data_IF_318747866878
#
_entry.id   IF_318747866878
#
_cell.length_a   1.000
_cell.length_b   1.000
_cell.length_c   1.000
_cell.angle_alpha   90.00
_cell.angle_beta   90.00
_cell.angle_gamma   90.00
#
_symmetry.space_group_name_H-M   'P 1'
#
loop_
_entity.id
_entity.type
_entity.pdbx_description
1 polymer ?
#
# COMPACT_ATOMS: atom_id res chain seq x y z
N UNK A 1 -26.03 40.12 31.22
CA UNK A 1 -25.82 40.54 29.65
C UNK A 1 -24.69 41.44 29.11
N UNK A 2 -25.20 42.36 30.12
CA UNK A 2 -24.15 43.50 29.51
C UNK A 2 -22.64 43.09 29.19
N UNK A 3 -22.05 42.09 30.15
CA UNK A 3 -20.34 41.80 29.91
C UNK A 3 -20.18 40.49 28.02
N UNK A 4 -20.98 40.17 27.80
CA UNK A 4 -21.35 39.93 26.96
C UNK A 4 -21.62 40.10 25.06
N UNK A 5 -22.19 41.05 25.77
CA UNK A 5 -22.84 42.46 24.78
C UNK A 5 -21.19 43.46 24.28
N UNK A 6 -20.70 43.99 25.32
CA UNK A 6 -19.42 44.58 25.13
C UNK A 6 -18.33 43.71 24.73
N UNK A 7 -18.31 42.36 24.58
CA UNK A 7 -17.23 40.89 24.23
C UNK A 7 -17.73 40.85 22.90
N UNK A 8 -18.77 40.56 22.56
CA UNK A 8 -19.13 39.74 20.60
C UNK A 8 -19.74 41.21 20.11
N UNK A 9 -20.60 42.25 20.78
CA UNK A 9 -21.22 42.97 19.59
C UNK A 9 -20.31 44.22 19.88
N UNK A 10 -20.72 45.11 18.39
CA UNK A 10 -19.99 46.69 18.07
C UNK A 10 -21.23 47.49 18.34
N UNK A 11 -20.69 48.15 19.58
CA UNK A 11 -21.83 49.21 19.96
C UNK A 11 -20.65 50.56 20.50
N UNK A 12 -21.86 51.65 20.65
CA UNK A 12 -21.00 52.91 21.38
C UNK A 12 -20.31 52.56 22.62
N UNK A 13 -20.41 51.72 23.10
CA UNK A 13 -20.01 51.75 24.74
C UNK A 13 -18.65 50.82 24.66
N UNK A 14 -18.43 49.89 23.74
CA UNK A 14 -17.41 49.62 22.92
C UNK A 14 -16.43 50.41 21.94
N UNK A 15 -16.74 51.70 21.89
CA UNK A 15 -15.82 52.17 20.23
C UNK A 15 -15.90 51.57 19.41
N UNK A 16 -17.18 50.13 19.30
CA UNK A 16 -17.83 49.80 18.07
C UNK A 16 -16.33 48.88 18.08
N UNK A 17 -15.73 48.37 18.89
CA UNK A 17 -14.27 47.19 18.70
C UNK A 17 -15.04 46.41 19.83
N UNK A 18 -15.39 45.25 19.49
CA UNK A 18 -15.50 44.46 20.40
C UNK A 18 -14.80 43.64 21.07
N UNK A 19 -14.50 43.85 22.37
CA UNK A 19 -13.42 43.24 23.37
C UNK A 19 -12.44 41.83 22.99
N UNK A 20 -13.31 40.78 22.46
CA UNK A 20 -12.89 39.64 21.76
C UNK A 20 -12.01 39.97 20.47
N UNK A 21 -12.27 40.46 19.80
CA UNK A 21 -11.10 41.14 18.90
C UNK A 21 -10.37 42.03 18.47
N UNK A 22 -10.01 42.57 20.02
CA UNK A 22 -8.76 43.19 20.53
C UNK A 22 -7.40 42.66 19.74
N UNK A 23 -6.45 42.84 19.48
CA UNK A 23 -5.52 42.93 18.74
C UNK A 23 -4.63 41.34 19.56
N UNK A 24 -5.05 42.20 21.04
CA UNK A 24 -3.68 41.08 22.49
C UNK A 24 -4.94 40.13 22.65
N UNK A 25 -6.53 39.83 22.73
CA UNK A 25 -6.77 38.81 22.53
C UNK A 25 -7.27 37.81 21.65
N UNK A 26 -7.35 38.32 20.47
CA UNK A 26 -7.11 37.43 18.94
C UNK A 26 -5.79 36.75 19.28
N UNK A 27 -4.60 37.51 19.33
CA UNK A 27 -3.25 37.02 19.91
C UNK A 27 -3.66 36.04 20.63
N UNK A 28 -3.26 36.56 21.90
CA UNK A 28 -3.91 35.04 22.89
C UNK A 28 -4.70 33.80 22.54
N UNK A 29 -5.88 33.84 21.93
CA UNK A 29 -6.06 32.87 21.75
C UNK A 29 -5.71 32.08 20.20
N UNK A 30 -4.81 32.62 19.43
CA UNK A 30 -4.41 32.41 18.41
C UNK A 30 -3.03 31.43 18.89
N UNK A 31 -2.21 31.85 19.87
CA UNK A 31 -1.16 31.09 20.97
C UNK A 31 -1.69 29.96 21.31
N UNK A 32 -2.62 30.05 22.03
CA UNK A 32 -3.66 28.88 23.26
C UNK A 32 -3.89 28.18 21.65
N UNK A 33 -4.46 28.13 20.90
CA UNK A 33 -4.53 27.19 19.89
C UNK A 33 -3.64 26.83 18.83
N UNK A 34 -2.46 27.62 19.11
CA UNK A 34 -1.41 26.36 18.60
C UNK A 34 -0.78 25.99 19.12
N UNK A 35 -0.76 26.52 20.49
CA UNK A 35 -0.19 25.37 21.55
C UNK A 35 -0.88 24.45 21.79
N UNK A 36 -2.09 24.24 21.61
CA UNK A 36 -3.48 23.02 21.96
C UNK A 36 -2.82 21.96 20.43
N UNK A 37 -2.63 23.07 18.97
CA UNK A 37 -2.58 22.16 18.06
C UNK A 37 -0.59 21.48 18.39
N UNK A 38 0.06 21.85 18.85
CA UNK A 38 1.40 21.39 18.90
C UNK A 38 1.50 20.28 20.18
N UNK A 39 0.32 20.66 21.23
CA UNK A 39 0.47 19.05 22.24
C UNK A 39 -0.10 18.24 21.79
N UNK A 40 -1.43 18.33 20.61
CA UNK A 40 -1.95 16.96 20.25
C UNK A 40 -0.81 16.22 18.86
N UNK A 41 0.04 17.31 18.33
CA UNK A 41 1.16 16.53 17.73
C UNK A 41 2.14 16.10 18.07
N UNK A 42 2.75 16.46 19.30
CA UNK A 42 3.27 15.92 20.20
C UNK A 42 3.02 14.60 21.18
N UNK A 43 1.77 14.64 21.34
CA UNK A 43 0.91 13.58 21.68
C UNK A 43 1.04 12.81 20.88
N UNK A 44 0.67 12.83 19.36
CA UNK A 44 0.60 11.76 17.90
C UNK A 44 2.57 11.42 18.11
N UNK A 45 2.98 12.09 18.35
CA UNK A 45 4.73 11.42 17.49
C UNK A 45 5.10 10.94 18.74
N UNK A 46 4.25 11.36 19.89
CA UNK A 46 4.85 10.34 20.94
C UNK A 46 4.32 8.77 21.04
N UNK A 47 3.42 8.67 20.25
CA UNK A 47 2.33 7.11 20.69
C UNK A 47 3.69 5.83 20.19
N UNK A 48 4.00 5.32 20.64
CA UNK A 48 5.07 3.85 20.54
C UNK A 48 4.37 3.53 18.94
N UNK A 49 5.13 3.17 18.36
CA UNK A 49 4.71 2.47 16.93
C UNK A 49 4.80 0.76 17.46
N UNK A 50 4.47 0.47 18.46
CA UNK A 50 3.48 -0.85 19.07
C UNK A 50 2.31 -0.36 18.88
N UNK A 51 1.73 0.54 19.01
CA UNK A 51 0.02 0.96 19.05
C UNK A 51 -0.32 0.60 17.29
N UNK A 52 0.60 0.52 16.58
CA UNK A 52 -0.58 0.52 15.38
C UNK A 52 -0.09 -1.02 15.17
N UNK A 53 0.25 -1.83 15.95
CA UNK A 53 0.31 -3.45 16.04
C UNK A 53 -1.17 -4.02 16.88
N UNK A 54 -2.01 -3.31 17.51
CA UNK A 54 -3.37 -3.73 18.22
C UNK A 54 -4.29 -3.90 17.39
N UNK A 55 -4.91 -4.91 18.05
CA UNK A 55 -5.79 -6.13 17.22
C UNK A 55 -6.98 -4.72 16.67
N UNK A 56 -7.19 -4.06 17.31
CA UNK A 56 -8.71 -2.65 16.56
C UNK A 56 -8.05 -2.15 15.77
N UNK A 57 -6.76 -2.11 15.39
CA UNK A 57 -5.88 -1.47 14.48
C UNK A 57 -6.15 -1.99 13.31
N UNK A 58 -5.21 -3.42 13.80
CA UNK A 58 -5.58 -4.46 12.36
C UNK A 58 -6.66 -4.74 12.01
N UNK A 59 -7.80 -4.79 12.63
CA UNK A 59 -9.12 -4.84 12.16
C UNK A 59 -9.58 -3.81 11.25
N UNK A 60 -8.73 -2.23 11.49
CA UNK A 60 -9.80 -1.08 11.09
C UNK A 60 -8.86 -1.01 9.70
N UNK A 61 -7.18 -1.61 9.52
CA UNK A 61 -6.50 -1.70 8.44
C UNK A 61 -7.01 -2.58 7.23
N UNK A 62 -7.85 -3.84 7.89
CA UNK A 62 -7.97 -4.84 6.64
C UNK A 62 -9.49 -4.30 6.54
N UNK A 63 -10.41 -3.90 6.82
CA UNK A 63 -11.40 -3.06 6.58
C UNK A 63 -11.41 -2.05 5.45
N UNK A 64 -10.19 -1.30 5.55
CA UNK A 64 -9.79 -0.32 4.28
C UNK A 64 -8.86 -0.94 3.54
N UNK A 65 -8.18 -1.85 3.31
CA UNK A 65 -7.47 -2.72 2.71
C UNK A 65 -8.55 -3.23 1.44
N UNK A 66 -9.69 -4.06 1.94
CA UNK A 66 -10.68 -4.94 1.67
C UNK A 66 -11.23 -3.84 0.17
N UNK A 67 -11.72 -2.12 1.52
CA UNK A 67 -12.41 -0.97 0.21
C UNK A 67 -11.51 -0.59 -0.60
N UNK A 68 -10.21 -0.88 -0.77
CA UNK A 68 -9.13 -0.17 -1.69
C UNK A 68 -9.08 -1.13 -2.77
N UNK A 69 -9.06 -2.79 -2.49
CA UNK A 69 -9.13 -3.52 -2.98
C UNK A 69 -10.18 -2.78 -4.23
N UNK A 70 -11.42 -3.17 -3.77
CA UNK A 70 -12.88 -3.05 -4.64
C UNK A 70 -12.74 -1.95 -5.43
N UNK A 71 -11.93 -0.56 -4.39
CA UNK A 71 -12.16 0.57 -5.58
C UNK A 71 -11.17 0.11 -7.07
N UNK A 72 -10.26 -0.39 -6.85
CA UNK A 72 -9.43 -0.89 -8.04
C UNK A 72 -10.06 -1.69 -8.73
N UNK A 73 -10.85 -2.47 -8.49
CA UNK A 73 -12.01 -3.23 -9.45
C UNK A 73 -12.63 -2.66 -9.89
N UNK A 74 -13.50 -1.98 -9.38
CA UNK A 74 -14.39 -0.61 -9.98
C UNK A 74 -13.37 0.19 -11.07
N UNK A 75 -13.09 0.49 -10.67
CA UNK A 75 -11.98 1.31 -11.43
C UNK A 75 -10.97 0.69 -12.98
N UNK A 76 -11.17 -0.76 -12.80
CA UNK A 76 -11.03 -1.31 -13.84
C UNK A 76 -12.14 -2.30 -14.61
N UNK A 77 -13.12 -1.99 -14.33
CA UNK A 77 -14.25 -2.33 -14.80
C UNK A 77 -15.53 -3.90 -14.06
N UNK A 78 -13.74 -4.29 -13.45
CA UNK A 78 -14.07 -5.51 -12.74
C UNK A 78 -15.58 -5.72 -11.25
N UNK A 79 -16.06 -6.72 -11.24
CA UNK A 79 -16.78 -6.77 -10.29
C UNK A 79 -16.35 -6.78 -9.27
N UNK A 80 -16.65 -6.07 -8.01
CA UNK A 80 -16.35 -6.35 -6.43
C UNK A 80 -16.33 -7.56 -5.90
N UNK A 81 -15.05 -7.92 -5.19
CA UNK A 81 -14.71 -9.04 -4.63
C UNK A 81 -15.73 -8.96 -3.35
N UNK A 82 -16.38 -10.03 -2.59
CA UNK A 82 -17.18 -10.38 -1.72
C UNK A 82 -16.15 -10.92 -0.71
N UNK A 83 -16.37 -10.79 0.59
CA UNK A 83 -15.43 -11.34 2.17
C UNK A 83 -15.98 -12.98 2.00
N UNK A 84 -15.24 -13.55 1.81
CA UNK A 84 -15.50 -14.93 2.47
C UNK A 84 -14.75 -15.79 3.41
N UNK A 85 -15.50 -16.12 4.76
CA UNK A 85 -14.99 -16.05 5.96
C UNK A 85 -13.51 -17.37 6.10
N UNK A 86 -14.13 -17.88 5.21
CA UNK A 86 -12.92 -19.43 4.78
C UNK A 86 -11.70 -18.65 4.68
N UNK A 87 -11.57 -17.25 3.19
CA UNK A 87 -10.50 -17.30 2.52
C UNK A 87 -9.90 -16.25 4.06
N UNK A 88 -10.65 -15.48 4.89
CA UNK A 88 -10.18 -15.07 5.99
C UNK A 88 -9.39 -15.71 6.90
N UNK A 89 -10.50 -16.82 7.34
CA UNK A 89 -9.79 -17.75 8.18
C UNK A 89 -8.17 -18.16 7.48
N UNK A 90 -7.59 -18.70 6.25
CA UNK A 90 -6.93 -18.87 5.28
C UNK A 90 -5.84 -17.93 5.66
N UNK A 91 -6.04 -16.42 5.02
CA UNK A 91 -5.27 -15.59 4.94
C UNK A 91 -4.80 -15.05 6.69
N UNK A 92 -5.48 -15.21 7.04
CA UNK A 92 -4.97 -14.82 8.65
C UNK A 92 -4.04 -16.16 9.15
N UNK A 93 -4.31 -16.82 9.09
CA UNK A 93 -3.02 -18.12 9.46
C UNK A 93 -2.00 -17.47 8.71
N UNK A 94 -2.32 -17.64 7.79
CA UNK A 94 -0.78 -17.44 7.14
C UNK A 94 -0.25 -16.00 7.37
N UNK A 95 -0.84 -14.91 7.72
CA UNK A 95 0.03 -13.80 8.15
C UNK A 95 0.53 -14.19 9.68
N UNK A 96 -0.48 -15.03 10.44
CA UNK A 96 0.15 -15.03 11.83
C UNK A 96 1.50 -16.25 11.79
N UNK A 97 1.48 -17.36 10.51
CA UNK A 97 2.58 -17.57 10.36
C UNK A 97 4.02 -17.08 10.13
N UNK A 98 3.87 -16.46 8.97
CA UNK A 98 4.92 -15.27 8.50
C UNK A 98 5.31 -14.49 9.66
N UNK A 99 4.13 -14.14 10.73
CA UNK A 99 4.79 -13.45 12.04
C UNK A 99 5.35 -13.84 13.10
N UNK A 100 5.14 -15.37 13.34
CA UNK A 100 5.55 -16.19 14.17
C UNK A 100 7.02 -17.28 13.69
N UNK A 101 7.51 -17.13 12.56
CA UNK A 101 8.49 -17.55 11.90
C UNK A 101 9.43 -16.60 11.44
N UNK A 102 9.07 -15.09 11.62
CA UNK A 102 9.39 -14.29 10.98
C UNK A 102 10.48 -14.51 9.53
N UNK A 103 9.34 -15.45 8.69
CA UNK A 103 9.63 -14.88 7.25
C UNK A 103 8.75 -14.18 6.62
N UNK A 104 9.01 -14.42 5.20
CA UNK A 104 7.86 -13.05 3.91
C UNK A 104 8.14 -14.19 3.05
N UNK A 105 7.63 -14.79 2.44
CA UNK A 105 7.47 -15.79 1.27
C UNK A 105 6.27 -16.16 0.88
N UNK A 106 5.38 -16.66 0.01
CA UNK A 106 4.43 -17.75 -0.57
C UNK A 106 4.34 -18.58 0.00
N UNK A 107 5.65 -19.66 -0.26
CA UNK A 107 5.64 -20.85 0.53
C UNK A 107 6.91 -20.49 1.99
N UNK A 108 5.81 -21.11 3.35
CA UNK A 108 6.66 -21.60 4.60
C UNK A 108 7.89 -22.30 4.49
N UNK A 109 8.75 -21.88 5.55
CA UNK A 109 9.68 -22.87 5.55
C UNK A 109 9.78 -24.68 5.92
N UNK A 110 8.44 -25.08 5.67
CA UNK A 110 8.01 -26.41 6.22
C UNK A 110 7.31 -27.07 4.64
N UNK A 111 6.96 -25.84 3.87
CA UNK A 111 6.88 -26.32 2.63
C UNK A 111 4.90 -25.64 2.45
N UNK A 112 4.67 -25.56 3.73
CA UNK A 112 3.15 -24.87 3.72
C UNK A 112 2.82 -23.77 2.73
N UNK A 113 1.64 -24.07 1.42
CA UNK A 113 1.53 -22.84 0.55
C UNK A 113 -0.13 -23.06 0.58
N UNK A 114 -0.74 -21.60 -0.48
CA UNK A 114 -2.03 -21.26 -0.24
C UNK A 114 -2.77 -22.72 -0.41
N UNK A 115 -2.60 -23.57 -1.36
CA UNK A 115 -3.39 -24.42 -1.25
C UNK A 115 -3.68 -25.18 0.11
N UNK A 116 -2.27 -25.45 1.17
CA UNK A 116 -2.83 -26.07 2.27
C UNK A 116 -3.93 -25.31 3.17
N UNK A 117 -2.88 -23.87 3.28
CA UNK A 117 -4.07 -22.48 4.03
C UNK A 117 -5.17 -22.91 3.19
N UNK A 118 -5.61 -22.96 1.97
CA UNK A 118 -7.06 -22.93 2.04
C UNK A 118 -7.92 -24.65 2.09
N UNK A 119 -7.09 -25.51 1.82
CA UNK A 119 -7.37 -26.71 2.52
C UNK A 119 -7.87 -26.54 3.82
N UNK A 120 -6.93 -25.99 4.91
CA UNK A 120 -7.25 -25.91 6.33
C UNK A 120 -7.98 -25.23 6.80
N UNK A 121 -8.63 -24.48 5.57
CA UNK A 121 -9.87 -23.30 5.73
C UNK A 121 -11.11 -24.08 5.46
N UNK A 122 -11.07 -25.34 4.56
CA UNK A 122 -12.38 -26.14 3.89
C UNK A 122 -12.75 -25.10 3.53
N UNK A 123 -12.19 -24.19 2.55
CA UNK A 123 -12.74 -23.35 1.42
C UNK A 123 -12.16 -24.42 -0.04
N UNK A 124 -13.13 -25.01 -0.65
CA UNK A 124 -13.07 -25.61 -2.00
C UNK A 124 -12.95 -24.75 -3.16
N UNK A 125 -11.83 -24.79 -3.90
CA UNK A 125 -11.69 -23.49 -4.65
C UNK A 125 -11.26 -24.17 -6.26
N UNK A 126 -11.94 -23.18 -7.06
CA UNK A 126 -11.78 -23.25 -8.83
C UNK A 126 -10.47 -22.76 -9.20
N UNK A 127 -10.29 -21.89 -8.53
CA UNK A 127 -9.03 -20.69 -8.92
C UNK A 127 -8.95 -20.30 -7.54
N UNK A 128 -7.57 -19.88 -7.50
CA UNK A 128 -7.09 -18.62 -5.68
C UNK A 128 -5.79 -18.31 -6.08
N UNK A 129 -5.85 -16.77 -5.71
CA UNK A 129 -4.45 -16.35 -5.78
C UNK A 129 -4.24 -15.97 -4.17
N UNK A 130 -2.78 -15.00 -4.29
CA UNK A 130 -2.57 -14.74 -3.31
C UNK A 130 -1.97 -13.24 -3.35
N UNK A 131 -1.71 -12.45 -2.47
CA UNK A 131 -0.73 -11.13 -2.30
C UNK A 131 -0.54 -10.84 -1.57
N UNK A 132 0.64 -11.13 -0.98
CA UNK A 132 1.76 -10.77 0.57
C UNK A 132 2.43 -9.56 0.11
N UNK A 133 2.26 -8.90 1.53
CA UNK A 133 3.37 -7.60 1.70
C UNK A 133 3.67 -7.26 3.20
N UNK A 134 4.92 -6.26 3.39
CA UNK A 134 5.21 -6.10 5.14
C UNK A 134 6.04 -5.18 5.10
N UNK A 135 5.57 -3.81 6.36
CA UNK A 135 6.58 -3.18 6.86
C UNK A 135 5.82 -1.41 6.16
N UNK A 136 4.55 -1.64 5.92
CA UNK A 136 3.43 -0.37 5.34
C UNK A 136 2.89 -0.28 7.03
N UNK A 137 2.21 1.13 7.02
CA UNK A 137 1.63 1.89 7.70
C UNK A 137 0.34 2.53 7.29
N UNK A 138 0.26 2.78 6.46
CA UNK A 138 -1.21 2.92 5.35
C UNK A 138 -1.64 1.79 4.47
N UNK A 139 -2.73 2.02 4.65
CA UNK A 139 -3.01 0.78 3.56
C UNK A 139 -3.56 1.26 2.23
N UNK A 140 -3.44 2.58 1.84
CA UNK A 140 -3.20 3.31 1.05
C UNK A 140 -2.00 2.86 -0.04
N UNK A 141 -1.03 2.94 0.68
CA UNK A 141 0.53 2.98 0.74
C UNK A 141 0.73 1.44 -0.09
N UNK A 142 0.30 0.84 1.00
CA UNK A 142 -0.02 -0.91 0.51
C UNK A 142 -0.60 -1.11 -0.62
N UNK A 143 -1.73 -0.96 -0.90
CA UNK A 143 -2.56 -1.43 -2.69
C UNK A 143 -1.94 -0.25 -3.40
N UNK A 144 -1.50 0.84 -2.94
CA UNK A 144 -0.38 1.08 -4.43
C UNK A 144 0.69 0.89 -4.85
N UNK A 145 1.31 -0.04 -4.08
CA UNK A 145 2.43 -0.88 -4.30
C UNK A 145 1.89 -2.41 -4.88
N UNK A 146 0.82 -2.75 -4.51
CA UNK A 146 0.33 -3.70 -5.52
C UNK A 146 0.23 -3.26 -6.76
N UNK A 147 -0.93 -2.32 -6.72
CA UNK A 147 -1.60 -1.75 -8.20
C UNK A 147 0.02 -1.09 -9.21
N UNK A 148 0.66 -0.98 -8.51
CA UNK A 148 2.34 -0.57 -9.21
C UNK A 148 2.79 -1.58 -9.08
N UNK A 149 2.56 -3.03 -9.28
CA UNK A 149 3.25 -4.34 -9.05
C UNK A 149 2.84 -5.02 -10.34
N UNK A 150 3.27 -5.30 -11.40
CA UNK A 150 2.03 -6.63 -12.43
C UNK A 150 1.38 -7.84 -12.04
N UNK A 151 2.05 -8.65 -11.38
CA UNK A 151 2.03 -9.44 -10.70
C UNK A 151 0.98 -9.31 -9.28
N UNK A 152 0.64 -8.62 -8.44
CA UNK A 152 0.21 -7.93 -7.59
C UNK A 152 -1.22 -7.71 -8.53
N UNK A 153 -1.17 -6.62 -8.92
CA UNK A 153 -2.52 -5.81 -9.93
C UNK A 153 -2.80 -7.36 -10.78
N UNK A 154 -2.46 -7.94 -11.29
CA UNK A 154 -2.91 -8.93 -11.66
C UNK A 154 -3.87 -9.95 -10.73
N UNK A 155 -3.76 -10.29 -9.45
CA UNK A 155 -4.49 -10.75 -8.85
C UNK A 155 -5.74 -9.92 -8.03
N UNK A 156 -5.29 -8.51 -8.38
CA UNK A 156 -5.87 -7.64 -7.55
C UNK A 156 -7.36 -7.49 -9.03
N UNK A 157 -6.78 -7.19 -10.13
CA UNK A 157 -8.02 -7.07 -11.28
C UNK A 157 -8.70 -8.27 -11.99
N UNK A 158 -8.09 -9.94 -11.27
CA UNK A 158 -8.46 -10.88 -12.18
C UNK A 158 -10.10 -11.05 -11.99
N UNK A 159 -10.75 -11.23 -13.13
CA UNK A 159 -12.34 -11.31 -13.53
C UNK A 159 -12.51 -12.78 -12.47
N UNK A 160 -11.66 -14.11 -12.41
CA UNK A 160 -12.18 -14.95 -12.57
C UNK A 160 -12.24 -14.92 -10.77
N UNK A 161 -11.37 -14.31 -9.95
CA UNK A 161 -11.77 -14.29 -8.77
C UNK A 161 -13.49 -13.37 -8.17
N UNK A 162 -14.23 -14.07 -7.32
CA UNK A 162 -15.42 -13.52 -6.79
C UNK A 162 -15.60 -13.19 -5.14
N UNK A 163 -14.10 -14.10 -4.63
CA UNK A 163 -14.29 -13.38 -2.94
C UNK A 163 -13.03 -13.37 -2.77
N UNK A 164 -12.73 -12.60 -1.32
CA UNK A 164 -11.17 -12.01 -0.82
C UNK A 164 -11.20 -12.76 0.67
N UNK A 165 -10.52 -12.81 1.11
CA UNK A 165 -10.27 -12.82 2.48
C UNK A 165 -8.69 -12.22 2.28
N UNK A 166 -8.25 -10.77 3.92
CA UNK A 166 -7.43 -10.29 4.33
C UNK A 166 -7.37 -10.43 5.50
N UNK A 167 -6.00 -10.89 5.82
CA UNK A 167 -5.25 -11.62 6.69
C UNK A 167 -4.33 -10.47 7.36
N UNK A 168 -4.30 -9.72 8.64
CA UNK A 168 -3.24 -9.29 9.11
C UNK A 168 -2.35 -9.67 10.35
N UNK A 169 -1.20 -9.67 10.67
CA UNK A 169 -0.30 -10.44 12.03
C UNK A 169 0.73 -9.10 12.11
N UNK A 170 0.90 -9.02 13.47
CA UNK A 170 2.22 -8.10 13.89
C UNK A 170 2.93 -8.95 14.07
N UNK A 171 4.22 -8.54 14.04
CA UNK A 171 5.65 -9.77 14.00
C UNK A 171 6.61 -9.05 13.95
N UNK A 172 8.03 -9.72 13.91
CA UNK A 172 9.15 -9.25 14.02
C UNK A 172 9.86 -9.87 12.75
N UNK A 173 10.13 -8.68 11.22
CA UNK A 173 10.92 -8.95 10.30
C UNK A 173 12.45 -8.45 10.63
N UNK A 174 13.79 -9.28 10.78
CA UNK A 174 14.98 -8.74 11.01
C UNK A 174 15.03 -7.72 11.81
N UNK A 175 14.30 -8.08 13.13
CA UNK A 175 15.11 -7.29 13.76
C UNK A 175 13.89 -6.03 14.30
N UNK A 176 13.06 -6.29 13.47
CA UNK A 176 12.46 -4.99 12.95
C UNK A 176 10.55 -5.11 13.33
N UNK A 177 10.35 -4.26 13.98
CA UNK A 177 8.40 -4.35 14.53
C UNK A 177 7.85 -3.90 12.59
N UNK A 178 7.21 -5.08 11.79
CA UNK A 178 6.15 -5.27 10.71
C UNK A 178 4.73 -5.98 11.18
N UNK A 179 4.21 -4.90 10.05
CA UNK A 179 2.94 -5.80 10.02
C UNK A 179 2.92 -6.47 8.70
N UNK A 180 2.28 -7.78 8.44
CA UNK A 180 2.49 -9.03 7.62
C UNK A 180 1.07 -8.78 7.32
N UNK A 181 0.91 -8.94 5.96
CA UNK A 181 -0.54 -8.76 5.47
C UNK A 181 -0.56 -9.78 4.28
N UNK A 182 -1.35 -11.05 4.64
CA UNK A 182 -1.56 -11.70 3.10
C UNK A 182 -3.04 -11.44 3.00
N UNK A 183 -3.47 -11.37 1.41
CA UNK A 183 -4.60 -11.60 0.79
C UNK A 183 -4.85 -12.51 -0.17
N UNK A 184 -5.69 -13.49 0.22
CA UNK A 184 -6.60 -14.24 -0.49
C UNK A 184 -7.30 -14.17 -1.35
N UNK A 185 -7.89 -14.90 -2.23
CA UNK A 185 -8.63 -14.56 -3.67
C UNK A 185 -8.80 -16.05 -4.22
N UNK A 186 -10.37 -16.02 -4.44
CA UNK A 186 -10.89 -17.59 -4.78
C UNK A 186 -12.12 -17.45 -5.45
N UNK A 187 -12.37 -18.29 -5.67
CA UNK A 187 -14.13 -18.56 -6.87
C UNK A 187 -14.27 -19.78 -6.46
N UNK A 188 -15.32 -20.50 -5.29
CA UNK A 188 -15.99 -21.16 -4.64
C UNK A 188 -16.13 -22.32 -5.76
N UNK A 189 -15.99 -23.66 -5.78
CA UNK A 189 -16.06 -24.75 -6.30
C UNK A 189 -17.50 -24.75 -6.36
N UNK A 190 -18.18 -24.57 -7.18
CA UNK A 190 -19.82 -24.82 -7.43
C UNK A 190 -19.94 -26.41 -6.81
N UNK A 191 -20.59 -27.30 -5.80
CA UNK A 191 -20.55 -28.27 -5.48
C UNK A 191 -20.84 -28.78 -4.36
N UNK A 192 -20.94 -27.62 -3.48
CA UNK A 192 -21.05 -28.37 -1.61
C UNK A 192 -22.78 -27.43 -1.39
N UNK A 193 -23.66 -28.38 -1.79
CA UNK A 193 -24.68 -28.16 -0.93
C UNK A 193 -25.02 -27.74 0.56
N UNK A 194 -24.69 -26.38 0.62
CA UNK A 194 -25.11 -26.95 2.03
C UNK A 194 -26.62 -26.98 2.46
N UNK A 195 -26.44 -27.78 2.78
CA UNK A 195 -27.91 -28.56 4.05
C UNK A 195 -27.98 -27.23 5.23
N UNK A 196 -29.14 -26.63 4.39
CA UNK A 196 -29.67 -25.70 5.21
C UNK A 196 -30.65 -26.65 5.75
N UNK A 197 -30.49 -27.32 7.08
CA UNK A 197 -31.22 -27.93 7.88
C UNK A 197 -32.39 -26.31 8.66
N UNK A 198 -33.45 -26.44 7.95
CA UNK A 198 -34.20 -25.39 8.69
C UNK A 198 -34.72 -26.03 9.67
N UNK A 199 -34.33 -24.89 10.75
CA UNK A 199 -35.07 -25.26 11.80
C UNK A 199 -36.22 -23.94 11.61
N UNK A 200 -37.08 -24.82 12.07
CA UNK A 200 -38.77 -24.09 12.11
C UNK A 200 -38.65 -22.52 12.70
N UNK A 201 -39.29 -21.81 11.89
CA UNK A 201 -39.65 -20.36 12.79
C UNK A 201 -40.07 -20.27 14.04
N UNK A 202 -39.14 -19.63 14.99
CA UNK A 202 -40.20 -19.20 16.66
C UNK A 202 -40.89 -18.11 16.20
N UNK A 203 -42.23 -18.85 16.55
CA UNK A 203 -43.63 -17.83 16.11
C UNK A 203 -43.84 -17.17 17.11
N UNK A 204 -43.97 -15.51 16.93
CA UNK A 204 -44.05 -14.10 17.37
C UNK A 204 -43.87 -14.67 18.89
N UNK A 205 -44.30 -12.79 19.17
CA UNK A 205 -45.04 -11.41 19.33
C UNK A 205 -44.84 -9.98 19.97
N UNK A 206 -44.37 -9.30 18.72
CA UNK A 206 -45.33 -8.24 19.00
C UNK A 206 -45.57 -7.32 17.84
N UNK A 207 -47.06 -6.50 17.62
CA UNK A 207 -47.49 -5.96 16.89
C UNK A 207 -47.06 -4.53 16.98
N UNK A 208 -47.33 -3.55 15.73
CA UNK A 208 -48.60 -3.12 15.41
C UNK A 208 -47.63 -1.85 14.29
N UNK A 209 -48.52 -1.78 13.05
CA UNK A 209 -47.97 -1.24 12.04
C UNK A 209 -47.49 0.10 11.91
N UNK A 210 -46.48 0.56 10.38
CA UNK A 210 -46.72 1.94 9.66
C UNK A 210 -46.35 1.83 8.52
N UNK A 211 -47.35 1.80 7.83
CA UNK A 211 -47.98 2.56 6.35
C UNK A 211 -46.66 2.27 5.54
N UNK A 212 -46.95 1.88 4.19
CA UNK A 212 -45.91 2.03 3.15
C UNK A 212 -46.58 3.31 2.32
N UNK A 213 -45.94 4.11 1.90
CA UNK A 213 -45.21 4.74 0.71
C UNK A 213 -44.51 4.28 -0.38
N UNK A 214 -45.30 4.25 -1.27
CA UNK A 214 -44.25 3.94 -2.47
C UNK A 214 -44.34 5.40 -3.47
N UNK A 215 -42.89 5.66 -3.93
CA UNK A 215 -42.99 6.96 -4.92
C UNK A 215 -41.65 6.24 -6.23
N UNK A 216 -42.68 6.15 -7.00
CA UNK A 216 -41.70 5.71 -8.44
C UNK A 216 -40.64 6.80 -8.94
N UNK A 217 -39.90 6.10 -9.84
CA UNK A 217 -39.22 6.50 -10.98
C UNK A 217 -38.45 8.02 -10.98
N UNK A 218 -36.91 7.69 -10.94
CA UNK A 218 -36.32 9.09 -12.05
C UNK A 218 -35.34 7.96 -12.72
N UNK A 219 -35.25 8.01 -13.85
CA UNK A 219 -34.51 7.21 -14.92
C UNK A 219 -33.18 8.83 -15.55
N UNK A 220 -32.05 8.29 -15.11
CA UNK A 220 -30.98 9.14 -15.67
C UNK A 220 -29.69 8.21 -16.72
N UNK A 221 -30.15 8.83 -17.71
CA UNK A 221 -29.40 8.04 -18.90
C UNK A 221 -27.79 8.94 -18.83
N UNK A 222 -27.14 8.41 -18.30
CA UNK A 222 -24.99 8.41 -19.00
C UNK A 222 -24.85 10.08 -19.23
N UNK A 223 -23.79 10.10 -19.04
CA UNK A 223 -22.73 10.85 -19.49
C UNK A 223 -21.26 9.74 -18.79
N UNK A 224 -20.95 9.15 -20.01
CA UNK A 224 -19.34 8.55 -19.85
C UNK A 224 -18.55 9.47 -20.42
N UNK A 225 -17.63 9.71 -19.94
CA UNK A 225 -16.02 10.64 -20.36
C UNK A 225 -15.11 9.46 -20.06
N UNK A 226 -14.62 8.96 -21.27
CA UNK A 226 -13.81 7.98 -21.88
C UNK A 226 -12.12 8.85 -21.41
N UNK A 227 -11.09 8.11 -20.73
CA UNK A 227 -10.29 8.80 -20.37
C UNK A 227 -9.25 8.13 -21.49
N UNK A 228 -8.84 8.47 -22.95
CA UNK A 228 -7.97 8.17 -23.87
C UNK A 228 -8.11 9.19 -24.61
N UNK A 229 -6.70 10.07 -24.86
CA UNK A 229 -5.77 10.70 -26.19
C UNK A 229 -5.16 11.67 -25.50
N UNK A 230 -3.93 10.71 -25.31
CA UNK A 230 -2.35 11.21 -25.28
C UNK A 230 -1.38 10.13 -25.92
N UNK A 231 -1.46 9.88 -27.22
CA UNK A 231 0.36 10.07 -27.56
C UNK A 231 -0.33 9.52 -29.41
N UNK A 232 0.23 10.74 -30.10
CA UNK A 232 -0.07 10.79 -31.61
C UNK A 232 0.98 9.83 -31.84
N UNK A 233 0.50 9.43 -32.92
CA UNK A 233 1.34 7.90 -34.07
C UNK A 233 2.53 8.80 -34.74
N UNK A 234 3.72 7.93 -34.96
CA UNK A 234 4.56 7.90 -35.96
C UNK A 234 5.23 7.32 -35.81
N UNK A 235 4.84 6.21 -37.19
CA UNK A 235 5.49 5.10 -37.73
C UNK A 235 6.24 5.20 -38.97
N UNK A 236 7.43 4.97 -39.05
CA UNK A 236 7.76 4.80 -40.26
C UNK A 236 8.40 3.68 -40.67
N UNK A 237 8.12 3.05 -41.71
CA UNK A 237 8.80 1.69 -41.99
C UNK A 237 10.44 1.54 -42.25
N UNK A 238 11.11 0.67 -42.10
CA UNK A 238 12.32 0.19 -43.36
C UNK A 238 11.88 -1.30 -43.20
N UNK A 239 12.03 -1.19 -44.59
CA UNK A 239 12.30 -3.25 -45.47
C UNK A 239 13.91 -3.38 -45.52
N UNK A 240 13.55 -4.35 -45.72
CA UNK A 240 15.30 -5.73 -45.05
C UNK A 240 15.63 -5.38 -46.83
N UNK A 241 17.41 -5.15 -46.46
CA UNK A 241 18.40 -5.59 -47.40
C UNK A 241 19.23 -7.05 -46.81
N UNK A 242 19.37 -7.55 -47.96
CA UNK A 242 20.18 -8.56 -48.53
C UNK A 242 21.52 -8.80 -48.23
N UNK A 243 22.39 -9.83 -47.52
CA UNK A 243 23.78 -10.59 -48.06
C UNK A 243 24.95 -9.76 -48.67
N UNK A 244 26.18 -10.03 -48.30
CA UNK A 244 27.42 -10.57 -48.64
C UNK A 244 28.65 -11.31 -48.25
N UNK A 245 29.03 -12.26 -48.80
CA UNK A 245 29.40 -13.52 -48.47
C UNK A 245 31.58 -13.35 -48.17
N UNK A 246 31.43 -13.92 -47.27
CA UNK A 246 32.46 -14.42 -47.09
C UNK A 246 34.26 -13.74 -47.10
N UNK A 247 35.02 -14.79 -46.44
CA UNK A 247 35.71 -16.35 -46.66
C UNK A 247 36.49 -16.42 -45.45
N UNK A 248 36.21 -17.97 -45.28
CA UNK A 248 37.62 -18.31 -44.01
C UNK A 248 39.10 -18.02 -44.80
N UNK A 249 39.85 -18.28 -43.71
CA UNK A 249 40.87 -18.65 -43.16
C UNK A 249 41.62 -19.59 -42.21
N UNK A 250 42.28 -20.62 -42.28
CA UNK A 250 42.49 -22.22 -41.84
C UNK A 250 44.18 -21.95 -41.38
N UNK A 251 44.12 -22.66 -39.96
CA UNK A 251 45.19 -22.72 -38.84
C UNK A 251 46.70 -23.18 -39.50
N UNK A 252 47.84 -23.33 -38.94
CA UNK A 252 47.77 -24.07 -37.62
C UNK A 252 48.74 -24.12 -36.63
N UNK A 253 48.62 -24.16 -34.98
CA UNK A 253 49.52 -25.12 -34.30
C UNK A 253 49.30 -24.61 -32.75
N UNK A 254 48.65 -25.76 -31.55
CA UNK A 254 49.42 -27.33 -32.07
C UNK A 254 50.63 -26.88 -30.82
N UNK A 255 49.50 -27.35 -29.45
CA UNK A 255 50.29 -27.83 -28.15
C UNK A 255 49.28 -28.89 -27.68
N UNK A 256 49.48 -29.75 -27.31
CA UNK A 256 49.14 -31.09 -26.05
C UNK A 256 49.94 -30.46 -25.11
N UNK A 257 48.64 -30.44 -24.00
CA UNK A 257 49.51 -30.56 -22.99
C UNK A 257 48.76 -31.90 -22.03
N UNK A 258 48.88 -32.94 -21.78
CA UNK A 258 48.70 -34.20 -20.35
C UNK A 258 48.82 -33.63 -19.15
N UNK A 259 48.36 -33.46 -18.13
CA UNK A 259 48.61 -33.64 -16.74
C UNK A 259 47.64 -34.22 -15.90
N UNK A 260 47.00 -35.76 -15.69
CA UNK A 260 46.98 -36.48 -14.25
C UNK A 260 45.75 -36.15 -13.72
N UNK A 261 45.15 -36.59 -13.77
CA UNK A 261 43.55 -37.12 -12.88
C UNK A 261 44.60 -37.25 -11.23
N UNK A 262 43.66 -36.96 -10.15
CA UNK A 262 44.12 -37.01 -8.65
C UNK A 262 44.62 -35.85 -8.29
N UNK A 263 43.31 -35.26 -7.95
CA UNK A 263 43.08 -34.16 -6.47
C UNK A 263 42.20 -33.23 -7.07
N UNK A 264 40.62 -34.11 -6.92
CA UNK A 264 39.45 -32.93 -6.62
C UNK A 264 39.42 -33.62 -5.13
N UNK A 265 38.34 -32.22 -4.47
CA UNK A 265 37.98 -32.60 -3.58
C UNK A 265 36.63 -33.03 -3.88
N UNK A 266 36.44 -33.75 -2.45
CA UNK A 266 34.94 -34.79 -2.35
C UNK A 266 33.99 -33.62 -3.06
N UNK A 267 32.71 -34.07 -4.02
CA UNK A 267 31.54 -33.71 -4.30
C UNK A 267 30.91 -33.36 -2.86
N UNK A 268 30.29 -32.16 -2.25
CA UNK A 268 29.30 -31.87 -1.86
C UNK A 268 28.04 -32.47 -2.20
N UNK A 269 27.75 -33.84 -2.37
CA UNK A 269 26.40 -34.12 -3.57
C UNK A 269 25.14 -33.87 -1.71
N UNK A 270 24.64 -32.62 -1.66
CA UNK A 270 23.62 -32.86 -1.29
C UNK A 270 22.66 -31.75 -2.35
N UNK A 271 22.36 -32.49 -3.90
CA UNK A 271 21.67 -31.85 -4.71
C UNK A 271 20.32 -31.93 -4.08
N UNK A 272 19.84 -30.72 -3.86
CA UNK A 272 18.37 -30.18 -3.77
C UNK A 272 18.11 -30.50 -5.59
N UNK A 273 17.13 -31.23 -5.80
CA UNK A 273 16.22 -31.65 -6.83
C UNK A 273 15.47 -31.03 -7.00
N UNK A 274 15.15 -29.91 -6.46
CA UNK A 274 14.22 -28.41 -6.51
C UNK A 274 14.26 -27.96 -7.93
N UNK A 275 14.02 -27.51 -8.79
CA UNK A 275 13.66 -26.77 -9.97
C UNK A 275 14.81 -25.46 -9.74
N UNK A 276 14.53 -24.89 -8.69
CA UNK A 276 15.18 -23.86 -8.26
C UNK A 276 15.92 -24.18 -6.82
N UNK A 277 16.98 -23.42 -6.49
CA UNK A 277 17.50 -24.02 -4.94
C UNK A 277 17.09 -22.61 -4.52
N UNK A 278 16.47 -22.69 -3.46
CA UNK A 278 16.24 -21.39 -2.41
C UNK A 278 17.05 -21.21 -1.41
N UNK A 279 18.10 -21.65 -1.26
CA UNK A 279 18.77 -21.16 -0.18
C UNK A 279 19.91 -20.20 -1.10
N UNK A 280 20.26 -20.62 -2.16
CA UNK A 280 21.30 -19.75 -3.19
C UNK A 280 20.52 -19.05 -3.92
N UNK A 281 19.17 -18.65 -4.01
CA UNK A 281 17.87 -17.73 -4.70
C UNK A 281 17.64 -16.57 -3.71
N UNK A 282 17.79 -15.76 -3.96
CA UNK A 282 17.29 -14.14 -3.22
C UNK A 282 17.18 -13.00 -3.89
N UNK A 283 16.85 -11.86 -3.41
CA UNK A 283 17.04 -10.62 -3.57
C UNK A 283 17.76 -9.90 -2.56
N UNK A 284 18.68 -8.97 -2.52
CA UNK A 284 19.10 -7.78 -1.79
C UNK A 284 18.99 -6.14 -2.38
N UNK A 285 19.05 -5.24 -1.30
CA UNK A 285 19.31 -4.09 -1.83
C UNK A 285 20.96 -3.20 -1.21
N UNK A 286 21.66 -2.95 -1.97
CA UNK A 286 22.94 -2.23 -1.78
C UNK A 286 22.63 -0.81 -1.76
N UNK A 287 22.97 -0.20 -0.71
CA UNK A 287 22.91 1.32 -1.02
C UNK A 287 24.03 1.96 -1.83
N UNK A 288 23.97 2.71 -2.41
CA UNK A 288 24.79 3.64 -3.00
C UNK A 288 24.39 4.96 -2.54
N UNK A 289 23.76 5.86 -2.41
CA UNK A 289 23.66 6.96 -1.85
C UNK A 289 22.25 7.69 -1.35
N UNK A 290 22.34 8.69 -0.79
CA UNK A 290 20.81 8.98 -0.17
C UNK A 290 19.88 8.90 -1.14
N UNK A 291 19.85 9.19 -2.18
CA UNK A 291 19.17 8.94 -3.75
C UNK A 291 18.99 8.01 -4.86
N UNK A 292 19.94 7.30 -4.63
CA UNK A 292 19.74 5.87 -5.32
C UNK A 292 20.38 4.65 -4.42
N UNK A 293 19.49 3.93 -4.91
CA UNK A 293 20.24 2.12 -4.39
C UNK A 293 20.72 1.23 -5.42
N UNK A 294 20.56 0.27 -5.02
CA UNK A 294 20.94 -0.92 -6.76
C UNK A 294 20.39 -2.14 -5.09
N UNK A 295 19.51 -3.04 -6.37
CA UNK A 295 18.61 -3.97 -6.15
C UNK A 295 19.70 -5.31 -7.21
N UNK A 296 20.40 -6.22 -5.99
CA UNK A 296 20.83 -7.16 -6.67
C UNK A 296 19.96 -8.75 -6.47
N UNK A 297 19.76 -9.66 -7.56
CA UNK A 297 18.94 -10.77 -7.63
C UNK A 297 19.75 -11.41 -7.79
N UNK A 298 19.52 -13.02 -7.35
CA UNK A 298 20.36 -14.33 -7.61
C UNK A 298 19.44 -15.49 -7.73
N UNK A 299 19.91 -15.99 -8.51
CA UNK A 299 18.72 -16.86 -9.15
C UNK A 299 20.12 -18.41 -8.92
N UNK A 300 19.27 -19.68 -8.67
CA UNK A 300 20.48 -20.96 -8.85
C UNK A 300 19.20 -21.70 -9.42
N UNK A 301 19.34 -22.48 -10.77
CA UNK A 301 17.66 -22.66 -11.40
C UNK A 301 18.75 -23.61 -11.96
N UNK A 302 18.11 -24.79 -11.53
CA UNK A 302 18.90 -26.06 -11.57
C UNK A 302 17.70 -26.86 -13.05
N UNK A 303 17.03 -26.43 -13.89
CA UNK A 303 16.49 -26.93 -15.03
C UNK A 303 16.53 -26.28 -15.86
N UNK A 304 16.76 -26.45 -17.46
CA UNK A 304 16.58 -26.04 -18.82
C UNK A 304 15.57 -24.84 -18.69
N UNK A 305 16.36 -23.66 -19.04
CA UNK A 305 15.51 -22.54 -19.51
C UNK A 305 15.63 -21.84 -20.53
N UNK A 306 15.06 -20.50 -21.42
CA UNK A 306 15.48 -19.47 -22.35
C UNK A 306 15.58 -17.87 -21.26
N UNK A 307 15.02 -17.63 -20.28
CA UNK A 307 14.94 -16.48 -19.84
C UNK A 307 14.70 -16.72 -18.38
N UNK A 308 15.06 -15.94 -17.63
CA UNK A 308 15.04 -15.63 -16.25
C UNK A 308 15.07 -14.06 -15.64
N UNK A 309 13.71 -13.47 -14.80
CA UNK A 309 13.68 -11.90 -14.32
C UNK A 309 13.07 -12.65 -13.20
N UNK A 310 13.59 -11.02 -12.28
CA UNK A 310 13.21 -11.25 -10.87
C UNK A 310 12.48 -9.88 -11.02
N UNK A 311 10.95 -9.85 -10.97
CA UNK A 311 10.13 -8.88 -10.38
C UNK A 311 9.95 -8.05 -9.21
N UNK A 312 10.06 -6.93 -9.07
CA UNK A 312 9.98 -6.46 -7.73
C UNK A 312 8.73 -5.50 -8.15
N UNK A 313 7.85 -5.21 -7.63
CA UNK A 313 6.89 -3.96 -7.86
C UNK A 313 6.83 -3.90 -9.20
N UNK A 314 6.90 -2.92 -9.85
CA UNK A 314 6.76 -2.97 -11.21
C UNK A 314 8.56 -2.96 -11.86
N UNK A 315 9.26 -3.02 -11.13
CA UNK A 315 10.61 -2.97 -11.54
C UNK A 315 10.82 -4.72 -12.11
N UNK A 316 11.49 -4.96 -13.08
CA UNK A 316 12.00 -6.05 -13.44
C UNK A 316 13.81 -6.13 -13.73
N UNK A 317 14.38 -7.41 -13.28
CA UNK A 317 15.92 -7.59 -13.07
C UNK A 317 16.31 -8.75 -14.10
N UNK A 318 16.63 -8.71 -15.02
CA UNK A 318 17.15 -9.32 -15.92
C UNK A 318 18.00 -9.71 -15.58
N UNK A 319 18.18 -11.39 -15.66
CA UNK A 319 19.32 -12.42 -14.97
C UNK A 319 20.23 -12.76 -15.95
N UNK A 320 21.45 -12.74 -15.84
CA UNK A 320 22.20 -12.72 -16.77
C UNK A 320 23.31 -13.94 -16.35
N UNK A 321 24.17 -14.77 -17.05
CA UNK A 321 24.88 -15.65 -16.50
C UNK A 321 26.13 -15.11 -15.76
N UNK A 322 26.72 -14.74 -14.81
CA UNK A 322 27.59 -14.77 -13.71
C UNK A 322 29.25 -15.76 -14.86
N UNK A 323 30.30 -14.87 -15.15
CA UNK A 323 31.61 -15.59 -15.33
C UNK A 323 31.83 -16.17 -13.92
N UNK A 324 31.08 -17.58 -13.49
CA UNK A 324 32.74 -17.94 -12.45
C UNK A 324 31.01 -19.15 -11.60
N UNK A 325 30.24 -18.91 -11.38
CA UNK A 325 29.32 -19.41 -10.07
C UNK A 325 28.59 -20.81 -10.75
N UNK A 326 28.41 -21.52 -10.02
CA UNK A 326 27.82 -22.77 -10.20
C UNK A 326 26.44 -22.77 -10.23
N UNK A 327 25.91 -22.58 -11.64
CA UNK A 327 24.53 -22.69 -11.76
C UNK A 327 23.47 -21.71 -11.37
N UNK A 328 24.01 -20.48 -10.87
CA UNK A 328 24.03 -19.01 -10.22
C UNK A 328 23.63 -17.80 -11.57
N UNK A 329 22.31 -17.70 -11.20
CA UNK A 329 22.17 -16.38 -12.61
C UNK A 329 22.09 -15.32 -11.74
N UNK A 330 22.59 -13.86 -12.20
CA UNK A 330 22.49 -12.43 -11.43
C UNK A 330 22.11 -11.37 -12.16
N UNK A 331 21.86 -10.73 -11.62
CA UNK A 331 21.36 -9.36 -12.02
C UNK A 331 21.11 -8.03 -11.33
N UNK A 332 21.13 -6.80 -11.82
CA UNK A 332 21.08 -6.00 -10.82
C UNK A 332 20.41 -4.69 -11.27
N UNK A 333 19.75 -3.93 -10.73
CA UNK A 333 18.92 -3.01 -10.99
C UNK A 333 19.22 -1.40 -10.49
N UNK A 334 19.51 -0.46 -10.65
CA UNK A 334 19.52 0.84 -9.98
C UNK A 334 18.40 1.64 -9.81
N UNK A 335 17.63 1.76 -8.49
CA UNK A 335 16.65 2.46 -8.51
C UNK A 335 16.89 4.02 -8.17
N UNK A 336 16.46 4.81 -8.54
CA UNK A 336 16.78 6.01 -8.51
C UNK A 336 15.67 6.67 -7.98
N UNK A 337 15.27 6.63 -6.45
CA UNK A 337 14.62 7.07 -5.52
C UNK A 337 15.18 6.10 -4.16
N UNK A 338 14.62 7.51 -3.34
CA UNK A 338 15.37 6.94 -2.00
C UNK A 338 14.89 5.79 -1.23
N UNK A 339 15.12 4.77 -0.58
CA UNK A 339 15.76 3.84 0.10
C UNK A 339 14.34 4.09 0.83
N UNK A 340 14.04 4.79 1.58
CA UNK A 340 12.57 4.91 2.30
C UNK A 340 11.23 4.94 1.59
N UNK A 341 11.45 5.51 0.22
CA UNK A 341 10.56 5.96 -0.64
C UNK A 341 10.24 4.41 -0.74
N UNK A 342 11.01 3.73 -1.51
CA UNK A 342 11.17 2.35 -2.49
C UNK A 342 10.21 1.38 -1.24
N UNK A 343 10.49 1.45 0.27
CA UNK A 343 10.46 0.12 1.02
C UNK A 343 9.19 0.81 1.86
N UNK A 344 8.58 1.45 1.59
CA UNK A 344 7.07 2.28 2.72
C UNK A 344 6.25 0.88 2.15
N UNK A 345 6.30 0.17 0.87
CA UNK A 345 5.66 -1.22 1.59
C UNK A 345 6.32 -2.34 0.80
N UNK A 346 6.80 -3.14 1.75
CA UNK A 346 7.65 -4.32 0.84
C UNK A 346 6.90 -5.59 0.44
N UNK A 347 7.30 -5.66 -0.65
CA UNK A 347 6.57 -6.61 -2.02
C UNK A 347 7.47 -7.97 -2.05
N UNK A 348 6.93 -9.28 -2.10
CA UNK A 348 8.30 -10.52 -2.50
C UNK A 348 8.27 -10.35 -3.59
N UNK A 349 9.91 -10.01 -3.82
CA UNK A 349 10.87 -10.14 -5.01
C UNK A 349 10.03 -11.95 -5.92
N UNK A 350 9.52 -11.88 -7.34
CA UNK A 350 9.27 -12.56 -7.64
C UNK A 350 10.49 -13.36 -8.68
N UNK A 351 10.82 -14.35 -8.81
CA UNK A 351 11.17 -14.75 -9.85
C UNK A 351 10.84 -15.89 -11.11
N UNK A 352 10.33 -14.66 -12.09
CA UNK A 352 10.09 -15.63 -13.32
C UNK A 352 10.80 -16.67 -14.85
N UNK A 353 10.83 -17.53 -15.09
CA UNK A 353 11.34 -18.62 -15.47
C UNK A 353 10.76 -18.74 -16.47
N UNK A 354 11.26 -18.23 -17.91
CA UNK A 354 10.68 -18.84 -19.16
C UNK A 354 11.54 -20.33 -19.23
N UNK A 355 10.63 -21.19 -19.60
CA UNK A 355 11.40 -22.77 -19.77
C UNK A 355 11.68 -23.26 -21.40
N UNK A 356 12.47 -24.10 -21.65
CA UNK A 356 12.85 -24.51 -23.05
C UNK A 356 11.48 -24.41 -23.76
N UNK A 357 10.62 -24.94 -23.40
CA UNK A 357 9.51 -25.10 -24.13
C UNK A 357 8.51 -24.09 -24.35
N UNK A 358 8.66 -22.91 -23.74
CA UNK A 358 8.11 -21.45 -23.51
C UNK A 358 7.06 -21.42 -22.80
N UNK A 359 6.59 -22.51 -21.91
CA UNK A 359 5.84 -22.40 -20.28
C UNK A 359 6.59 -21.01 -19.25
N UNK A 360 5.89 -21.21 -18.47
CA UNK A 360 6.61 -19.84 -17.54
C UNK A 360 6.29 -20.68 -16.20
N UNK A 361 7.13 -20.47 -15.44
CA UNK A 361 7.34 -20.89 -14.22
C UNK A 361 7.54 -19.90 -13.08
N UNK A 362 6.56 -19.53 -12.29
CA UNK A 362 7.15 -17.98 -11.14
C UNK A 362 7.57 -18.93 -9.74
N UNK A 363 8.15 -18.04 -8.99
CA UNK A 363 8.84 -19.07 -7.88
C UNK A 363 9.10 -17.16 -7.11
N UNK A 364 8.56 -17.04 -5.67
CA UNK A 364 8.76 -16.44 -4.68
C UNK A 364 10.69 -16.48 -4.17
N UNK A 365 11.37 -15.24 -4.29
CA UNK A 365 12.65 -15.02 -3.71
C UNK A 365 12.38 -14.95 -2.61
N UNK A 366 13.14 -15.04 -1.42
CA UNK A 366 13.37 -14.05 -0.51
C UNK A 366 14.23 -13.00 -0.83
N UNK A 367 13.77 -12.08 0.54
CA UNK A 367 14.64 -11.06 0.79
C UNK A 367 15.61 -11.69 1.44
N UNK A 368 17.13 -11.21 1.49
CA UNK A 368 18.16 -11.80 2.12
C UNK A 368 18.61 -10.57 3.54
N UNK A 369 18.37 -9.21 3.07
CA UNK A 369 17.83 -8.45 4.30
C UNK A 369 17.06 -7.16 3.58
N UNK A 370 16.03 -6.64 4.66
CA UNK A 370 14.66 -5.50 4.09
C UNK A 370 15.69 -4.56 4.89
N UNK A 371 15.61 -3.23 4.35
CA UNK A 371 16.98 -1.85 4.78
C UNK A 371 15.62 -1.64 6.19
N UNK A 372 16.13 -1.11 6.86
CA UNK A 372 15.46 -0.87 8.35
C UNK A 372 14.85 0.59 8.05
N UNK A 373 13.72 0.71 7.12
CA UNK A 373 13.52 2.58 6.91
C UNK A 373 12.41 2.65 8.27
N UNK A 374 13.20 3.84 8.78
CA UNK A 374 12.44 4.00 9.85
C UNK A 374 10.71 5.34 9.19
N UNK A 375 9.97 5.53 9.86
CA UNK A 375 8.72 6.40 9.59
C UNK A 375 9.77 7.89 9.83
N UNK A 376 9.73 9.12 9.02
CA UNK A 376 9.65 10.36 9.56
C UNK A 376 8.51 10.71 10.13
N UNK A 377 8.80 11.80 10.85
CA UNK A 377 8.12 12.45 11.78
C UNK A 377 6.29 13.03 10.94
N UNK A 378 6.80 13.26 9.84
CA UNK A 378 5.37 13.38 9.39
C UNK A 378 4.79 12.35 8.81
N UNK A 379 5.31 11.21 8.76
CA UNK A 379 5.12 10.33 8.02
C UNK A 379 4.38 9.05 9.22
N UNK A 380 5.05 9.12 10.74
CA UNK A 380 4.64 8.96 11.80
C UNK A 380 3.18 9.75 12.19
N UNK A 381 3.39 10.38 12.19
CA UNK A 381 1.98 11.67 12.34
C UNK A 381 1.30 11.18 11.62
N UNK A 382 1.28 11.35 10.25
CA UNK A 382 -0.07 10.89 9.33
C UNK A 382 -0.92 9.48 9.08
N UNK A 383 0.32 8.49 9.49
CA UNK A 383 0.34 7.00 10.16
C UNK A 383 -0.79 7.07 10.99
N UNK A 384 -0.46 7.53 12.22
CA UNK A 384 -1.15 7.73 13.81
C UNK A 384 -1.97 8.23 13.37
N UNK A 385 -2.20 9.45 12.88
CA UNK A 385 -3.82 10.31 12.88
C UNK A 385 -4.52 9.40 12.04
N UNK A 386 -4.13 8.93 11.18
CA UNK A 386 -5.07 7.71 10.00
C UNK A 386 -5.81 6.80 11.05
N UNK A 387 -5.30 6.05 11.77
CA UNK A 387 -5.29 4.72 12.80
C UNK A 387 -5.88 5.19 13.58
N UNK A 388 -5.56 6.35 14.86
CA UNK A 388 -6.29 7.12 15.47
C UNK A 388 -7.39 7.49 15.49
N UNK A 389 -7.75 8.32 14.10
CA UNK A 389 -8.98 8.48 13.60
C UNK A 389 -10.14 7.58 13.27
N UNK A 390 -9.82 5.96 13.10
CA UNK A 390 -10.66 5.20 12.69
C UNK A 390 -11.24 4.57 14.02
N UNK A 391 -10.31 4.72 15.08
CA UNK A 391 -10.63 4.19 16.63
C UNK A 391 -11.14 5.35 17.55
N UNK A 392 -11.06 6.30 17.22
CA UNK A 392 -11.24 7.50 18.11
C UNK A 392 -11.85 8.74 16.94
N UNK A 393 -12.84 9.55 17.88
CA UNK A 393 -13.02 10.55 16.98
C UNK A 393 -12.31 11.82 17.86
N UNK A 394 -11.22 11.69 18.50
CA UNK A 394 -10.36 12.35 18.92
C UNK A 394 -9.84 13.95 18.01
N UNK A 395 -9.73 13.52 16.61
CA UNK A 395 -8.94 14.52 15.54
C UNK A 395 -10.71 15.19 14.99
N UNK A 396 -11.82 14.66 14.98
CA UNK A 396 -12.33 14.73 14.17
C UNK A 396 -13.39 16.44 15.39
N UNK A 397 -13.17 15.86 16.72
CA UNK A 397 -13.74 16.58 17.44
C UNK A 397 -12.32 18.07 17.85
N UNK A 398 -11.24 17.71 17.81
CA UNK A 398 -10.10 19.00 17.64
C UNK A 398 -10.26 19.49 16.48
N UNK A 399 -10.41 19.11 14.73
CA UNK A 399 -10.50 19.63 13.87
C UNK A 399 -12.00 20.51 13.93
N UNK A 400 -13.18 20.20 14.34
CA UNK A 400 -14.50 20.69 14.75
C UNK A 400 -14.47 21.72 15.34
N UNK A 401 -13.48 21.60 16.14
CA UNK A 401 -13.23 23.06 17.32
C UNK A 401 -12.66 24.39 16.71
N UNK A 402 -11.27 23.55 15.84
CA UNK A 402 -10.57 24.43 15.20
C UNK A 402 -11.44 25.33 14.20
N UNK A 403 -11.71 24.28 13.25
CA UNK A 403 -12.83 24.93 12.17
C UNK A 403 -14.12 25.76 12.50
N UNK A 404 -14.74 25.75 13.82
CA UNK A 404 -15.56 26.42 14.21
C UNK A 404 -14.95 28.33 14.49
N UNK A 405 -13.79 27.93 15.44
CA UNK A 405 -13.34 29.31 15.94
C UNK A 405 -12.78 29.72 14.63
N UNK A 406 -12.24 29.13 13.76
CA UNK A 406 -11.78 30.00 12.42
C UNK A 406 -12.76 30.42 11.60
N UNK A 407 -13.56 29.92 11.49
CA UNK A 407 -15.29 30.40 10.88
C UNK A 407 -15.79 31.30 11.48
N UNK A 408 -15.63 31.17 13.36
CA UNK A 408 -16.30 32.61 13.68
C UNK A 408 -15.65 33.62 13.89
N UNK A 409 -14.06 33.60 13.64
CA UNK A 409 -13.04 34.51 13.86
C UNK A 409 -13.19 35.73 12.16
N UNK A 410 -13.08 34.35 11.41
CA UNK A 410 -13.29 35.29 10.22
C UNK A 410 -14.58 35.93 10.17
N UNK A 411 -15.63 35.70 10.42
CA UNK A 411 -17.21 36.20 10.36
C UNK A 411 -17.16 37.46 10.95
N UNK A 412 -16.56 37.24 12.22
CA UNK A 412 -16.21 38.64 13.12
C UNK A 412 -15.52 39.97 12.68
N UNK A 413 -14.01 39.03 11.92
CA UNK A 413 -13.05 39.98 11.30
C UNK A 413 -13.82 40.53 10.34
N UNK A 414 -14.80 40.12 9.43
CA UNK A 414 -15.53 40.81 8.02
C UNK A 414 -16.79 41.66 8.83
N UNK A 415 -17.00 40.85 10.07
CA UNK A 415 -17.84 42.44 10.43
C UNK A 415 -17.14 43.60 10.76
N UNK A 416 -16.21 43.41 11.88
CA UNK A 416 -15.49 44.42 12.09
C UNK A 416 -14.27 45.53 10.37
N UNK A 417 -14.22 45.13 9.37
CA UNK A 417 -13.56 45.35 8.05
C UNK A 417 -15.21 45.81 7.50
N UNK A 418 -16.26 45.64 7.57
CA UNK A 418 -17.61 46.05 7.16
C UNK A 418 -17.80 47.74 8.04
N UNK A 419 -17.39 47.36 9.10
CA UNK A 419 -18.03 48.58 10.45
C UNK A 419 -16.69 49.78 10.25
N UNK A 420 -15.26 49.31 10.18
CA UNK A 420 -14.59 50.29 10.04
C UNK A 420 -14.83 51.01 8.27
N UNK A 421 -14.68 50.19 7.44
CA UNK A 421 -14.69 50.89 6.18
C UNK A 421 -16.01 51.84 6.02
N UNK A 422 -17.08 52.02 7.05
CA UNK A 422 -17.95 52.57 6.98
C UNK A 422 -17.07 54.40 7.97
N UNK A 423 -16.29 53.82 8.82
CA UNK A 423 -15.85 55.08 9.40
C UNK A 423 -14.26 55.81 8.91
N UNK A 424 -14.33 55.28 7.52
CA UNK A 424 -12.75 55.72 6.86
C UNK A 424 -11.52 55.25 7.55
N UNK A 425 -11.26 54.04 8.49
CA UNK A 425 -9.82 53.40 8.64
C UNK A 425 -9.61 52.08 7.84
N UNK A 426 -8.64 52.99 6.56
CA UNK A 426 -8.31 52.15 5.72
C UNK A 426 -7.34 50.87 6.24
N UNK A 427 -6.17 51.51 6.86
CA UNK A 427 -5.36 50.90 7.29
C UNK A 427 -5.17 49.84 7.88
N UNK A 428 -6.31 49.57 8.95
CA UNK A 428 -7.03 48.23 9.71
C UNK A 428 -7.36 47.49 9.14
N UNK A 429 -8.54 47.68 8.04
CA UNK A 429 -9.14 47.04 6.63
C UNK A 429 -8.23 46.49 6.04
N UNK A 430 -6.70 46.70 5.98
CA UNK A 430 -5.73 46.07 4.77
C UNK A 430 -4.72 45.08 5.99
N UNK A 431 -5.12 45.46 7.15
CA UNK A 431 -4.10 44.54 8.38
C UNK A 431 -4.88 43.15 8.47
N UNK A 432 -6.25 43.35 8.60
CA UNK A 432 -7.74 42.72 9.15
C UNK A 432 -7.93 41.68 7.78
N UNK A 433 -7.81 42.12 6.96
CA UNK A 433 -7.85 40.94 5.33
C UNK A 433 -6.65 40.36 5.31
N UNK A 434 -4.75 40.55 5.77
CA UNK A 434 -3.94 39.99 5.86
C UNK A 434 -3.89 39.17 7.11
N UNK A 435 -4.75 39.40 7.88
CA UNK A 435 -4.94 38.16 8.66
C UNK A 435 -6.08 37.55 8.47
N UNK A 436 -7.06 37.64 8.42
CA UNK A 436 -7.90 36.44 7.27
C UNK A 436 -7.21 35.86 6.66
N UNK A 437 -6.42 36.00 5.44
CA UNK A 437 -5.46 35.25 4.47
C UNK A 437 -4.72 33.96 4.98
N UNK A 438 -4.29 34.74 6.42
CA UNK A 438 -2.98 34.00 7.04
C UNK A 438 -4.00 32.91 7.91
N UNK A 439 -5.11 33.13 8.40
CA UNK A 439 -5.96 31.97 9.27
C UNK A 439 -6.71 31.29 7.75
N UNK A 440 -6.92 31.61 6.70
CA UNK A 440 -7.53 30.70 5.83
C UNK A 440 -6.17 30.06 5.19
N UNK A 441 -5.09 30.05 5.36
CA UNK A 441 -3.62 29.60 4.78
C UNK A 441 -3.20 28.39 5.55
N UNK A 442 -3.52 28.60 7.05
CA UNK A 442 -3.16 27.76 8.19
C UNK A 442 -4.38 27.03 8.38
N UNK A 443 -5.87 27.29 7.44
CA UNK A 443 -6.76 25.92 7.48
C UNK A 443 -5.89 24.77 6.30
N UNK A 444 -5.77 25.94 4.87
CA UNK A 444 -5.83 25.08 3.98
C UNK A 444 -4.74 23.70 3.99
N UNK A 445 -3.53 23.80 5.14
CA UNK A 445 -2.01 23.01 5.43
C UNK A 445 -2.68 22.13 6.58
#
# INVERSE_FOLDING_TARGET
>A
MSSLKHFFIPHAGNNYHPHFLHTKRAVLYSVFFLVMKAIVVAFVLLVPVEVYVIPDVLAAQQATLYTLTNDVRIANGIVPLTQAPQLYASSQHKATDMANKAYFAHIGPDGTGLASWLDDADYAYSTAGENLAIGFSDPRVLVNAWVNSPTHLANLIDPDYEETGIGLAAGMYDGVPVVYVAQHFGTEKNGSEIQIAVQAPIESQDSSPVVIEENTTETVIVSSTTFGDVLGTKEEQLKPTLIDEGPALVDPAGVLTQTSENDLPQSEQLGDTSPIDQTRSFARYENIDDTQFRIVAYASINIPFRSATVMIGGDIIPLTKETGSYGVRTGSLIIEQPVSEYFKAVLVPELRITLADGSVMSEALRWQHVPKVGLTPVEQYTASKSMLSSITNLFNVTNGIFFFFIGFFTIALLLNIFWEIKYQHHHVTVQTLGLILLLITLVAI
#
